data_IF_414398469136
#
_entry.id   IF_414398469136
#
_cell.length_a   1.000
_cell.length_b   1.000
_cell.length_c   1.000
_cell.angle_alpha   90.00
_cell.angle_beta   90.00
_cell.angle_gamma   90.00
#
_symmetry.space_group_name_H-M   'P 1'
#
loop_
_entity.id
_entity.type
_entity.pdbx_description
1 polymer ?
#
# COMPACT_ATOMS: atom_id res chain seq x y z
N UNK A 1 6.38 -12.57 -15.05
CA UNK A 1 7.17 -13.25 -13.76
C UNK A 1 6.19 -12.72 -12.85
N UNK A 2 5.98 -12.93 -11.76
CA UNK A 2 4.43 -12.84 -10.74
C UNK A 2 6.28 -11.53 -10.12
N UNK A 3 4.64 -10.71 -9.61
CA UNK A 3 5.52 -9.51 -8.74
C UNK A 3 5.64 -10.18 -7.12
N UNK A 4 4.45 -10.86 -6.74
CA UNK A 4 3.99 -11.39 -5.51
C UNK A 4 3.78 -12.88 -5.65
N UNK A 5 4.23 -13.45 -4.83
CA UNK A 5 4.04 -15.09 -5.19
C UNK A 5 3.72 -15.91 -3.56
N UNK A 6 2.87 -15.91 -3.20
CA UNK A 6 2.47 -16.38 -1.92
C UNK A 6 2.36 -18.43 -2.28
N UNK A 7 2.69 -18.96 -1.24
CA UNK A 7 2.38 -20.70 -1.73
C UNK A 7 2.15 -21.06 -0.17
N UNK A 8 1.39 -21.80 -0.01
CA UNK A 8 0.41 -22.18 1.46
C UNK A 8 1.00 -21.91 2.25
N UNK A 9 1.01 -20.03 2.09
CA UNK A 9 1.17 -19.27 3.44
C UNK A 9 0.41 -19.03 4.45
N UNK A 10 0.74 -19.26 5.42
CA UNK A 10 0.21 -19.45 7.01
C UNK A 10 0.68 -18.49 8.07
N UNK A 11 -0.08 -17.75 8.40
CA UNK A 11 0.12 -16.64 10.02
C UNK A 11 -0.54 -16.76 10.93
N UNK A 12 0.00 -17.21 12.09
CA UNK A 12 -0.14 -17.62 13.29
C UNK A 12 0.06 -16.47 14.12
N UNK A 13 -0.52 -15.53 15.12
CA UNK A 13 -0.45 -14.68 16.31
C UNK A 13 -0.50 -15.31 17.45
N UNK A 14 0.44 -14.85 18.42
CA UNK A 14 0.27 -15.83 19.99
C UNK A 14 0.37 -14.84 20.58
N UNK A 15 -0.82 -14.59 21.79
CA UNK A 15 -0.53 -13.62 22.83
C UNK A 15 -1.16 -14.43 24.14
N UNK A 16 0.26 -14.82 24.98
CA UNK A 16 0.31 -15.54 25.74
C UNK A 16 -0.08 -16.95 25.65
N UNK A 17 -1.27 -17.85 26.04
CA UNK A 17 -1.69 -19.07 25.94
C UNK A 17 -2.75 -19.40 24.62
N UNK A 18 -3.15 -18.24 23.95
CA UNK A 18 -3.98 -18.02 22.73
C UNK A 18 -3.51 -17.79 21.69
N UNK A 19 -3.68 -18.97 20.68
CA UNK A 19 -3.19 -19.00 19.23
C UNK A 19 -4.33 -18.65 18.31
N UNK A 20 -4.54 -17.56 17.24
CA UNK A 20 -5.25 -16.74 16.19
C UNK A 20 -4.67 -16.98 14.62
N UNK A 21 -5.13 -17.98 14.68
CA UNK A 21 -5.06 -18.49 12.81
C UNK A 21 -5.37 -16.88 12.30
N UNK A 22 -4.60 -16.06 11.75
CA UNK A 22 -5.36 -14.69 10.79
C UNK A 22 -5.01 -15.22 9.32
N UNK A 23 -4.18 -16.15 9.19
CA UNK A 23 -3.96 -16.57 7.61
C UNK A 23 -4.00 -18.17 7.55
N UNK A 24 -4.47 -18.72 6.48
CA UNK A 24 -4.57 -20.46 6.28
C UNK A 24 -4.30 -20.28 4.95
N UNK A 25 -3.20 -20.75 4.91
CA UNK A 25 -3.15 -22.21 3.32
C UNK A 25 -3.75 -20.67 1.95
N UNK A 26 -2.69 -19.55 2.18
CA UNK A 26 -2.99 -18.76 0.93
C UNK A 26 -1.69 -18.81 0.29
N UNK A 27 -2.82 -19.25 -1.22
CA UNK A 27 -1.90 -19.52 -2.44
C UNK A 27 -2.21 -18.47 -3.62
N UNK A 28 -1.56 -17.46 -4.08
CA UNK A 28 -1.79 -16.05 -4.20
C UNK A 28 -0.81 -16.23 -5.79
N UNK A 29 -0.87 -15.36 -6.57
CA UNK A 29 0.10 -15.17 -7.60
C UNK A 29 -0.77 -13.39 -7.61
N UNK A 30 0.62 -12.43 -8.34
CA UNK A 30 0.06 -11.30 -8.05
C UNK A 30 1.04 -10.82 -9.26
N UNK A 31 0.54 -10.15 -10.86
CA UNK A 31 1.38 -9.74 -12.02
C UNK A 31 1.75 -8.20 -11.36
N UNK A 32 2.31 -7.62 -12.38
CA UNK A 32 3.06 -6.66 -12.40
C UNK A 32 2.00 -5.58 -12.91
N UNK A 33 1.49 -4.27 -12.52
CA UNK A 33 0.54 -3.37 -13.46
C UNK A 33 -0.67 -3.95 -12.79
N UNK A 34 -0.77 -4.95 -12.25
CA UNK A 34 -2.55 -5.22 -11.15
C UNK A 34 -3.10 -4.43 -10.70
N UNK A 35 -4.43 -3.52 -10.75
CA UNK A 35 -5.10 -2.57 -9.52
C UNK A 35 -6.07 -4.04 -8.88
N UNK A 36 -5.48 -4.61 -7.62
CA UNK A 36 -5.84 -5.66 -7.05
C UNK A 36 -6.54 -5.58 -5.46
N UNK A 37 -7.86 -5.91 -5.18
CA UNK A 37 -8.66 -5.71 -4.02
C UNK A 37 -8.54 -7.34 -3.45
N UNK A 38 -7.42 -6.93 -1.57
CA UNK A 38 -8.57 -7.75 -0.90
C UNK A 38 -9.64 -7.46 -0.42
N UNK A 39 -10.73 -8.14 -0.48
CA UNK A 39 -11.85 -7.77 0.04
C UNK A 39 -12.36 -9.08 1.65
N UNK A 40 -13.26 -8.68 1.98
CA UNK A 40 -13.79 -9.82 2.94
C UNK A 40 -14.36 -8.47 4.31
N UNK A 41 -14.96 -9.65 5.23
CA UNK A 41 -15.17 -8.97 7.12
C UNK A 41 -14.28 -8.41 7.40
N UNK A 42 -14.77 -7.77 8.42
CA UNK A 42 -13.26 -7.63 8.98
C UNK A 42 -12.77 -8.49 10.15
N UNK A 43 -11.73 -8.61 10.31
CA UNK A 43 -10.94 -9.84 10.97
C UNK A 43 -10.57 -10.89 9.85
N UNK A 44 -10.96 -10.90 8.62
CA UNK A 44 -11.04 -11.92 7.38
C UNK A 44 -9.10 -12.45 7.03
N UNK A 45 -8.48 -11.37 7.56
CA UNK A 45 -6.93 -11.41 7.46
C UNK A 45 -6.42 -10.10 6.35
N UNK A 46 -7.09 -9.69 6.05
CA UNK A 46 -6.63 -8.37 4.83
C UNK A 46 -5.44 -7.89 4.84
N UNK A 47 -5.45 -6.99 6.26
CA UNK A 47 -4.27 -6.32 6.65
C UNK A 47 -3.02 -7.24 7.07
N UNK A 48 -3.31 -8.52 7.39
CA UNK A 48 -2.43 -9.49 7.62
C UNK A 48 -1.57 -9.89 6.60
N UNK A 49 -2.37 -10.18 5.56
CA UNK A 49 -1.69 -10.29 4.19
C UNK A 49 -1.29 -9.57 3.41
N UNK A 50 -1.71 -8.26 3.60
CA UNK A 50 -0.87 -6.96 2.75
C UNK A 50 0.24 -6.47 4.11
N UNK A 51 0.29 -7.30 5.13
CA UNK A 51 1.49 -7.08 6.21
C UNK A 51 2.33 -8.22 5.59
N UNK A 52 2.30 -8.93 5.11
CA UNK A 52 3.22 -10.15 4.54
C UNK A 52 3.75 -9.76 3.74
N UNK A 53 2.70 -9.65 2.22
CA UNK A 53 3.39 -8.73 1.39
C UNK A 53 4.20 -7.64 1.28
N UNK A 54 4.08 -6.74 2.54
CA UNK A 54 4.61 -5.34 2.50
C UNK A 54 5.55 -5.73 3.14
N UNK A 55 6.08 -6.83 3.52
CA UNK A 55 7.97 -7.15 4.23
C UNK A 55 7.69 -6.60 5.43
N UNK A 56 6.16 -6.67 6.46
CA UNK A 56 6.14 -6.09 7.82
C UNK A 56 6.30 -6.80 9.05
N UNK A 57 5.56 -8.14 8.24
CA UNK A 57 5.77 -9.30 8.97
C UNK A 57 6.28 -10.89 8.39
N UNK A 58 6.39 -11.74 8.75
CA UNK A 58 6.85 -12.36 8.09
C UNK A 58 5.67 -13.98 8.57
N UNK A 59 5.56 -15.17 7.32
CA UNK A 59 4.55 -16.40 7.40
C UNK A 59 4.76 -17.15 9.04
N UNK A 60 4.17 -17.74 9.01
CA UNK A 60 4.25 -18.71 10.33
C UNK A 60 5.02 -20.28 9.83
N UNK A 61 4.49 -20.46 8.74
CA UNK A 61 4.67 -21.67 7.53
C UNK A 61 4.83 -20.94 6.24
N UNK A 62 4.85 -22.01 5.04
CA UNK A 62 4.63 -21.47 3.68
C UNK A 62 5.66 -20.90 3.43
N UNK A 63 5.29 -20.00 2.30
CA UNK A 63 6.93 -19.29 1.47
C UNK A 63 5.76 -17.75 1.19
N UNK A 64 6.19 -16.75 1.50
CA UNK A 64 5.77 -15.71 0.57
C UNK A 64 7.32 -14.67 0.48
N UNK A 65 6.70 -14.69 -1.16
CA UNK A 65 7.74 -13.91 -2.39
C UNK A 65 7.12 -12.86 -2.82
N UNK A 66 8.17 -11.68 -3.08
CA UNK A 66 8.16 -10.34 -3.50
C UNK A 66 9.24 -9.96 -4.09
N UNK A 67 8.56 -9.53 -5.49
CA UNK A 67 10.26 -9.17 -6.52
C UNK A 67 11.31 -9.66 -6.62
N UNK A 68 10.88 -11.46 -6.40
CA UNK A 68 11.64 -12.37 -6.31
C UNK A 68 12.70 -12.65 -5.12
N UNK A 69 12.58 -11.94 -3.81
CA UNK A 69 12.89 -11.97 -3.11
C UNK A 69 11.73 -13.05 -1.81
N UNK A 70 12.38 -13.53 -1.05
CA UNK A 70 11.71 -14.42 0.18
C UNK A 70 11.76 -13.76 1.38
N UNK A 71 10.24 -13.36 1.50
CA UNK A 71 9.89 -11.86 2.68
C UNK A 71 10.82 -12.78 4.39
N UNK A 72 10.77 -14.11 4.19
CA UNK A 72 11.19 -15.10 5.61
C UNK A 72 12.11 -14.89 5.39
N UNK A 73 13.53 -14.21 4.27
CA UNK A 73 14.97 -14.46 4.36
C UNK A 73 15.53 -13.29 5.00
N UNK A 74 14.70 -12.19 5.08
CA UNK A 74 14.57 -10.58 5.46
C UNK A 74 14.93 -10.80 6.83
N UNK A 75 16.23 -9.94 7.25
CA UNK A 75 16.01 -9.57 8.88
C UNK A 75 15.41 -8.08 8.83
N UNK A 76 15.00 -7.63 9.95
CA UNK A 76 14.51 -6.39 10.07
C UNK A 76 15.28 -5.19 9.68
N UNK A 77 16.43 -4.93 9.48
CA UNK A 77 16.99 -4.27 8.67
C UNK A 77 16.73 -4.37 7.31
N UNK A 78 16.56 -5.59 6.81
CA UNK A 78 16.94 -5.98 5.05
C UNK A 78 15.08 -5.66 4.83
N UNK A 79 14.21 -6.00 5.39
CA UNK A 79 13.10 -5.69 5.33
C UNK A 79 12.82 -3.81 5.37
N UNK A 80 13.43 -3.27 5.54
CA UNK A 80 13.58 -1.86 6.17
C UNK A 80 13.70 -1.26 4.61
N UNK A 81 14.74 -1.28 4.48
CA UNK A 81 15.52 -1.22 3.17
C UNK A 81 14.73 -1.90 2.08
N UNK A 82 14.49 -3.10 1.70
CA UNK A 82 13.58 -3.36 0.92
C UNK A 82 11.97 -3.02 0.38
N UNK A 83 11.38 -2.76 1.86
CA UNK A 83 10.34 -1.81 1.68
C UNK A 83 10.67 -0.30 1.39
N UNK A 84 11.49 0.29 1.55
CA UNK A 84 12.01 1.98 1.23
C UNK A 84 12.74 2.32 0.08
N UNK A 85 13.08 1.09 -0.59
CA UNK A 85 13.29 0.88 -2.37
C UNK A 85 12.16 0.01 -3.21
N UNK A 86 11.55 -0.12 -2.97
CA UNK A 86 10.68 -0.92 -3.85
C UNK A 86 8.71 -0.84 -3.62
N UNK A 87 8.80 -0.31 -2.17
CA UNK A 87 7.28 -0.15 -1.69
C UNK A 87 6.92 0.54 -1.24
N UNK A 88 5.74 1.45 -1.60
CA UNK A 88 5.11 2.73 -0.93
C UNK A 88 4.24 2.16 -0.32
N UNK A 89 3.43 3.08 0.71
CA UNK A 89 2.28 2.81 1.74
C UNK A 89 1.14 3.60 1.57
N UNK A 90 0.25 3.42 1.63
CA UNK A 90 -1.33 4.11 1.82
C UNK A 90 -2.20 3.74 2.91
N UNK A 91 -1.70 4.73 4.25
CA UNK A 91 -2.90 4.15 5.10
C UNK A 91 -4.48 4.76 5.52
N UNK A 92 -5.27 4.28 6.19
CA UNK A 92 -6.25 4.71 6.23
C UNK A 92 -6.58 6.03 6.86
N UNK A 93 -5.76 6.25 7.99
CA UNK A 93 -5.32 7.48 8.87
C UNK A 93 -4.54 8.64 8.03
N UNK A 94 -3.82 8.23 7.07
CA UNK A 94 -3.18 8.96 6.12
C UNK A 94 -1.70 8.80 6.31
N UNK A 95 -1.56 9.41 7.88
CA UNK A 95 -0.23 8.61 8.61
C UNK A 95 1.16 9.77 7.71
N UNK A 96 0.34 10.62 8.37
CA UNK A 96 1.07 12.18 8.05
C UNK A 96 1.82 12.76 9.16
N UNK A 97 3.23 12.76 9.07
CA UNK A 97 3.66 13.47 10.29
C UNK A 97 3.01 14.89 10.46
N UNK A 98 2.27 15.52 10.92
CA UNK A 98 1.59 16.59 11.54
C UNK A 98 2.70 18.17 11.50
N UNK A 99 3.59 17.94 12.12
CA UNK A 99 4.95 19.17 11.86
C UNK A 99 4.91 19.19 10.90
N UNK A 100 5.27 18.20 9.47
CA UNK A 100 5.70 18.38 8.13
C UNK A 100 4.32 18.92 7.48
N UNK A 101 4.91 19.95 6.35
CA UNK A 101 4.54 20.16 5.11
C UNK A 101 4.12 18.97 4.14
N UNK A 102 3.45 19.47 3.63
CA UNK A 102 2.51 18.59 1.96
C UNK A 102 3.69 18.01 1.80
N UNK A 103 4.70 19.04 1.24
CA UNK A 103 6.63 19.05 0.68
C UNK A 103 6.77 18.30 1.51
N UNK A 104 7.26 18.84 2.52
CA UNK A 104 8.56 17.82 3.39
C UNK A 104 7.45 16.14 3.68
N UNK A 105 6.42 15.94 3.76
CA UNK A 105 5.74 14.78 4.35
C UNK A 105 5.97 14.08 2.67
N UNK A 106 6.10 14.55 1.57
CA UNK A 106 6.23 13.93 0.47
C UNK A 106 7.85 13.51 0.23
N UNK A 107 8.41 14.50 0.81
CA UNK A 107 10.06 14.60 0.56
C UNK A 107 10.78 13.66 1.61
N UNK A 108 10.24 13.19 2.51
CA UNK A 108 10.41 12.59 3.79
C UNK A 108 11.40 10.57 3.32
N UNK A 109 10.60 10.03 2.50
CA UNK A 109 11.10 8.78 1.75
C UNK A 109 12.30 8.95 0.99
N UNK A 110 12.68 10.18 0.28
CA UNK A 110 13.49 10.27 -0.63
C UNK A 110 14.83 11.28 0.25
N UNK A 111 14.95 12.07 1.69
CA UNK A 111 15.48 12.14 2.06
C UNK A 111 16.07 10.87 3.28
N UNK A 112 15.05 10.57 3.83
CA UNK A 112 15.55 9.26 4.71
C UNK A 112 15.48 8.04 4.48
N UNK A 113 15.35 7.45 2.92
CA UNK A 113 15.96 6.45 3.12
C UNK A 113 16.30 6.09 1.57
N UNK A 114 16.66 7.27 0.66
CA UNK A 114 17.42 7.03 -0.91
C UNK A 114 18.64 7.98 -0.65
N UNK A 115 18.46 8.80 0.22
CA UNK A 115 19.38 9.67 0.30
C UNK A 115 19.59 10.35 -0.88
N UNK A 116 18.46 11.18 -1.76
CA UNK A 116 19.01 12.36 -2.39
C UNK A 116 19.55 13.58 -2.78
N UNK A 117 20.20 13.92 -3.21
CA UNK A 117 20.70 15.34 -3.63
C UNK A 117 19.24 16.13 -3.24
N UNK A 118 19.68 17.43 -3.07
CA UNK A 118 18.29 18.42 -2.31
C UNK A 118 17.81 18.83 -3.68
N UNK A 119 18.33 19.31 -4.88
CA UNK A 119 17.64 19.69 -6.22
C UNK A 119 17.40 18.44 -6.98
N UNK A 120 17.33 17.10 -7.04
CA UNK A 120 17.23 15.79 -7.91
C UNK A 120 15.51 15.50 -6.42
N UNK A 121 15.70 15.77 -4.81
CA UNK A 121 14.14 15.60 -4.03
C UNK A 121 13.45 16.55 -4.83
N UNK A 122 13.51 17.96 -4.84
CA UNK A 122 12.99 18.79 -5.10
C UNK A 122 12.01 18.39 -6.05
N UNK A 123 12.74 18.52 -7.08
CA UNK A 123 11.99 18.30 -8.58
C UNK A 123 11.13 17.14 -8.10
N UNK A 124 11.55 15.79 -7.95
CA UNK A 124 10.45 14.99 -7.87
C UNK A 124 9.09 15.17 -6.87
N UNK A 125 9.61 15.98 -5.60
CA UNK A 125 8.84 15.96 -5.08
C UNK A 125 7.82 16.92 -5.88
N UNK A 126 7.83 18.12 -6.36
CA UNK A 126 6.94 19.17 -6.98
C UNK A 126 6.23 17.91 -7.97
N UNK A 127 6.98 17.39 -9.04
CA UNK A 127 6.30 16.61 -9.89
C UNK A 127 5.15 15.52 -9.36
N UNK A 128 5.37 15.28 -8.29
CA UNK A 128 4.14 13.91 -7.76
C UNK A 128 3.19 15.19 -7.07
N UNK A 129 3.64 16.01 -6.03
CA UNK A 129 2.65 16.93 -6.09
C UNK A 129 1.64 17.64 -7.21
N UNK A 130 2.71 17.82 -7.89
CA UNK A 130 1.45 18.17 -8.95
C UNK A 130 0.68 16.96 -9.77
N UNK A 131 1.24 16.05 -10.08
CA UNK A 131 0.33 15.02 -10.78
C UNK A 131 -0.65 14.75 -9.49
N UNK A 132 -0.94 14.59 -8.36
CA UNK A 132 -2.29 14.55 -7.34
C UNK A 132 -2.74 15.75 -7.57
N UNK A 133 -2.43 16.57 -8.15
CA UNK A 133 -2.90 18.40 -7.64
C UNK A 133 -3.07 18.87 -6.63
N UNK A 134 -1.71 18.99 -6.33
CA UNK A 134 -1.49 18.75 -4.78
C UNK A 134 -0.32 20.22 -4.39
N UNK A 135 0.32 20.99 -6.00
CA UNK A 135 1.50 21.88 -5.93
C UNK A 135 1.00 22.94 -5.11
N UNK A 136 -0.11 23.93 -5.77
CA UNK A 136 -0.27 24.91 -5.05
C UNK A 136 -0.53 24.59 -3.30
N UNK A 137 -0.63 23.29 -2.41
CA UNK A 137 -1.02 22.87 -1.15
C UNK A 137 0.76 22.84 -0.79
N UNK A 138 1.51 22.69 -1.56
CA UNK A 138 3.06 22.22 -0.87
C UNK A 138 3.38 22.59 0.29
N UNK A 139 3.56 23.96 0.66
CA UNK A 139 3.45 24.32 2.17
C UNK A 139 2.46 24.28 3.39
N UNK A 140 1.38 23.81 2.95
CA UNK A 140 0.21 23.78 4.16
C UNK A 140 0.44 22.47 4.80
N UNK A 141 0.71 22.40 6.48
CA UNK A 141 0.51 21.17 6.99
C UNK A 141 -0.87 20.64 7.15
N UNK A 142 -0.60 18.97 7.39
CA UNK A 142 -2.02 18.33 7.89
C UNK A 142 -3.19 18.75 8.23
N UNK A 143 -3.02 19.69 9.37
CA UNK A 143 -4.39 19.96 10.16
C UNK A 143 -4.90 21.51 8.91
N UNK A 144 -4.46 22.03 8.09
CA UNK A 144 -4.55 22.83 7.33
C UNK A 144 -5.64 22.36 5.49
N UNK A 145 -5.52 21.08 5.81
CA UNK A 145 -5.89 19.78 4.57
C UNK A 145 -6.92 18.94 5.05
N UNK A 146 -7.91 19.21 3.82
CA UNK A 146 -9.06 18.38 3.34
C UNK A 146 -8.58 17.09 3.65
N UNK A 147 -9.26 16.04 4.39
CA UNK A 147 -9.56 14.55 4.17
C UNK A 147 -8.98 14.21 3.05
N UNK A 148 -9.30 14.44 1.80
CA UNK A 148 -9.45 14.49 0.62
C UNK A 148 -7.97 14.51 -0.19
N UNK A 149 -7.31 16.19 0.86
CA UNK A 149 -6.38 16.49 0.12
C UNK A 149 -5.08 15.71 0.93
N UNK A 150 -4.97 15.44 2.02
CA UNK A 150 -4.19 14.67 3.07
C UNK A 150 -4.16 13.15 2.42
N UNK A 151 -4.93 12.47 1.64
CA UNK A 151 -4.79 11.26 0.89
C UNK A 151 -4.62 11.43 -0.11
N UNK A 152 -4.40 12.77 -1.05
CA UNK A 152 -3.56 12.81 -2.25
C UNK A 152 -1.94 12.96 -1.66
N UNK A 153 -1.74 13.60 -0.76
CA UNK A 153 -0.51 13.75 0.06
C UNK A 153 0.11 12.28 0.27
N UNK A 154 -1.00 11.46 0.82
CA UNK A 154 -0.47 9.92 1.08
C UNK A 154 -0.15 9.41 -0.08
N UNK A 155 -0.71 9.18 -0.94
CA UNK A 155 -0.50 8.73 -2.40
C UNK A 155 0.33 9.29 -3.31
N UNK A 156 0.73 10.60 -2.94
CA UNK A 156 2.46 11.07 -3.48
C UNK A 156 3.37 10.73 -2.67
N UNK A 157 3.50 10.75 -1.53
CA UNK A 157 4.47 10.14 -0.62
C UNK A 157 4.91 8.69 -0.78
N UNK A 158 3.54 7.94 -0.78
CA UNK A 158 3.81 6.54 -1.37
C UNK A 158 4.81 5.92 -2.43
N UNK A 159 4.17 7.37 -4.04
CA UNK A 159 4.93 7.13 -5.44
C UNK A 159 5.72 7.97 -5.65
N UNK A 160 6.31 8.92 -4.59
CA UNK A 160 7.54 9.46 -4.51
C UNK A 160 8.98 8.96 -5.03
N UNK A 161 8.94 7.68 -4.68
CA UNK A 161 10.47 6.89 -4.37
C UNK A 161 10.37 6.29 -6.20
N UNK A 162 9.09 5.97 -6.93
CA UNK A 162 8.63 5.24 -8.22
C UNK A 162 8.79 4.10 -7.50
N UNK A 163 8.16 3.39 -6.41
CA UNK A 163 7.72 1.77 -6.35
C UNK A 163 7.25 0.87 -7.17
N UNK A 164 7.80 -0.42 -7.09
CA UNK A 164 7.26 -1.08 -8.13
C UNK A 164 5.68 -1.85 -7.65
N UNK A 165 5.10 -1.67 -6.41
CA UNK A 165 4.19 -2.18 -5.77
C UNK A 165 3.48 -0.92 -4.14
N UNK A 166 2.78 -0.69 -4.54
CA UNK A 166 1.98 0.81 -3.51
C UNK A 166 1.08 -0.62 -3.25
N UNK A 167 0.78 -0.33 -1.47
CA UNK A 167 0.32 -1.35 -0.44
C UNK A 167 -0.94 0.02 0.06
N UNK A 168 -2.25 -0.35 -0.16
CA UNK A 168 -3.59 0.74 0.17
C UNK A 168 -4.37 0.00 1.23
N UNK A 169 -4.22 0.43 2.44
CA UNK A 169 -4.89 0.06 3.65
C UNK A 169 -5.97 0.56 3.88
N UNK A 170 -7.47 0.64 3.33
CA UNK A 170 -8.43 1.16 3.85
C UNK A 170 -8.42 2.56 3.33
N UNK A 171 -7.87 2.82 2.05
CA UNK A 171 -7.21 4.25 1.42
C UNK A 171 -8.67 5.20 1.35
N UNK A 172 -9.85 5.06 1.56
CA UNK A 172 -10.86 5.65 1.05
C UNK A 172 -12.43 5.75 2.73
N UNK A 173 -11.72 5.00 3.44
CA UNK A 173 -12.29 4.79 4.58
C UNK A 173 -12.90 6.30 5.54
N UNK A 174 -11.95 7.24 5.40
CA UNK A 174 -12.05 8.41 6.01
C UNK A 174 -13.00 9.86 4.88
N UNK A 175 -13.13 9.52 3.67
CA UNK A 175 -13.75 10.41 3.06
C UNK A 175 -14.87 9.95 2.66
N UNK A 176 -15.59 11.05 1.89
CA UNK A 176 -16.62 11.36 1.54
C UNK A 176 -17.05 10.43 0.03
N UNK A 177 -18.37 10.31 -0.45
CA UNK A 177 -18.37 8.91 -1.47
C UNK A 177 -17.62 10.12 -2.83
N UNK A 178 -17.69 11.43 -2.84
CA UNK A 178 -17.28 11.68 -4.45
C UNK A 178 -15.64 12.12 -4.03
N UNK A 179 -15.06 12.53 -2.70
CA UNK A 179 -13.83 12.77 -2.99
C UNK A 179 -12.94 11.54 -2.89
N UNK A 180 -13.50 10.02 -2.20
CA UNK A 180 -13.61 8.45 -2.89
C UNK A 180 -13.25 8.23 -4.19
N UNK A 181 -14.34 8.09 -4.92
CA UNK A 181 -14.15 7.92 -6.38
C UNK A 181 -12.93 8.94 -7.15
N UNK A 182 -12.80 10.15 -6.49
CA UNK A 182 -11.41 11.23 -7.04
C UNK A 182 -9.89 10.49 -6.86
N UNK A 183 -10.19 9.96 -5.50
CA UNK A 183 -8.62 9.63 -5.16
C UNK A 183 -8.22 8.29 -5.90
N UNK A 184 -9.57 7.25 -5.68
CA UNK A 184 -9.36 5.97 -6.60
C UNK A 184 -8.99 5.96 -8.08
N UNK A 185 -9.53 7.36 -8.60
CA UNK A 185 -9.13 7.17 -10.11
C UNK A 185 -8.30 7.83 -10.21
N UNK A 186 -7.62 8.96 -9.26
CA UNK A 186 -6.17 9.39 -9.06
C UNK A 186 -5.26 7.90 -9.03
N UNK A 187 -5.15 7.36 -7.70
CA UNK A 187 -4.46 5.92 -8.16
C UNK A 187 -4.11 5.09 -9.27
N UNK A 188 -5.71 4.93 -9.98
CA UNK A 188 -5.77 4.21 -11.47
C UNK A 188 -4.97 4.99 -12.46
N UNK A 189 -4.75 6.59 -12.27
CA UNK A 189 -4.02 7.12 -13.31
C UNK A 189 -2.62 7.08 -12.90
N UNK A 190 -2.47 7.27 -11.72
CA UNK A 190 -0.90 6.81 -11.28
C UNK A 190 -0.46 5.38 -11.57
N UNK A 191 -1.38 4.55 -11.06
CA UNK A 191 -0.80 2.78 -11.88
C UNK A 191 -0.50 3.12 -13.47
N UNK A 192 -1.33 3.54 -13.96
CA UNK A 192 -1.21 3.43 -15.66
C UNK A 192 0.05 4.44 -16.04
N UNK A 193 0.34 5.34 -15.51
CA UNK A 193 1.46 7.03 -15.70
C UNK A 193 2.81 6.03 -15.14
N UNK A 194 2.88 5.31 -13.98
CA UNK A 194 4.27 5.15 -13.21
C UNK A 194 4.23 3.74 -13.34
N UNK A 195 3.44 2.98 -14.17
CA UNK A 195 3.51 1.54 -14.26
C UNK A 195 3.69 0.65 -12.72
N UNK A 196 3.33 1.27 -11.95
CA UNK A 196 2.96 0.58 -10.70
C UNK A 196 1.66 -0.28 -10.22
N UNK A 197 2.45 -1.47 -9.45
CA UNK A 197 1.19 -2.22 -8.94
C UNK A 197 0.49 -1.86 -7.87
N UNK A 198 -0.90 -1.76 -7.83
CA UNK A 198 -1.87 -1.28 -6.22
C UNK A 198 -2.19 -2.74 -5.98
N UNK A 199 -1.94 -2.32 -4.50
CA UNK A 199 -2.96 -3.59 -3.84
C UNK A 199 -3.64 -3.62 -2.88
N UNK A 200 -5.03 -3.68 -2.54
CA UNK A 200 -5.70 -2.65 -1.45
C UNK A 200 -6.04 -4.20 -0.62
N UNK A 201 -6.72 -3.38 0.56
CA UNK A 201 -7.36 -4.06 1.34
C UNK A 201 -8.49 -3.41 1.74
N UNK A 202 -9.62 -3.68 1.46
CA UNK A 202 -10.38 -2.82 1.64
C UNK A 202 -12.22 -3.82 2.04
N UNK A 203 -13.34 -3.09 2.45
CA UNK A 203 -14.61 -3.21 2.31
C UNK A 203 -15.60 -2.42 1.54
N UNK A 204 -14.62 -1.16 0.98
CA UNK A 204 -15.55 -0.42 0.06
C UNK A 204 -15.32 -0.85 -1.08
N UNK A 205 -17.63 -0.83 -1.46
CA UNK A 205 -18.00 -0.92 -2.98
C UNK A 205 -17.09 0.05 -3.74
N UNK A 206 -16.66 0.89 -3.45
CA UNK A 206 -15.65 2.09 -4.64
C UNK A 206 -14.79 1.06 -5.18
N UNK A 207 -13.90 0.80 -4.54
CA UNK A 207 -12.67 0.44 -4.76
C UNK A 207 -12.87 -0.93 -5.54
N UNK A 208 -14.02 -1.59 -5.13
CA UNK A 208 -14.08 -3.12 -5.82
C UNK A 208 -14.74 -2.61 -6.86
N UNK A 209 -15.31 -2.11 -7.44
CA UNK A 209 -15.84 -1.59 -8.56
C UNK A 209 -14.70 -0.94 -9.60
N UNK A 210 -14.11 -0.43 -9.08
CA UNK A 210 -12.54 0.15 -9.82
C UNK A 210 -11.49 -1.02 -9.77
N UNK A 211 -11.24 -2.17 -8.78
CA UNK A 211 -10.96 -2.82 -9.02
C UNK A 211 -10.71 -4.61 -10.44
N UNK A 212 -9.59 -4.33 -11.06
CA UNK A 212 -9.64 -4.90 -11.93
C UNK A 212 -9.19 -6.91 -11.39
N UNK A 213 -8.85 -6.96 -10.47
CA UNK A 213 -8.79 -8.42 -9.67
C UNK A 213 -9.30 -8.30 -8.22
N UNK A 214 -10.56 -9.21 -7.63
CA UNK A 214 -10.43 -9.07 -6.39
C UNK A 214 -10.09 -10.33 -5.96
N UNK A 215 -9.53 -10.50 -4.75
CA UNK A 215 -9.38 -11.77 -3.86
C UNK A 215 -10.13 -11.14 -2.54
N UNK A 216 -11.17 -12.12 -2.57
CA UNK A 216 -12.17 -12.43 -1.38
C UNK A 216 -11.75 -13.70 0.09
N UNK A 217 -11.28 -12.88 0.81
CA UNK A 217 -11.16 -13.65 2.02
C UNK A 217 -12.09 -13.55 3.17
N UNK A 218 -12.26 -14.68 3.78
CA UNK A 218 -12.95 -15.02 4.61
C UNK A 218 -11.82 -16.30 6.36
N UNK A 219 -12.53 -15.58 7.38
CA UNK A 219 -11.96 -16.54 8.03
C UNK A 219 -10.04 -17.11 7.99
N UNK A 220 -9.14 -16.10 6.89
CA UNK A 220 -7.87 -16.33 6.84
C UNK A 220 -7.55 -16.96 5.47
N UNK A 221 -8.82 -17.47 5.10
CA UNK A 221 -8.59 -18.08 3.34
C UNK A 221 -9.23 -17.54 2.69
N UNK A 222 -8.68 -17.75 1.18
CA UNK A 222 -8.99 -17.30 -0.14
C UNK A 222 -10.52 -18.01 -0.18
N UNK A 223 -11.62 -17.45 -0.64
CA UNK A 223 -13.03 -17.99 -1.05
C UNK A 223 -13.14 -18.11 -2.23
N UNK A 224 -12.43 -17.21 -2.62
CA UNK A 224 -13.00 -16.32 -4.14
C UNK A 224 -12.50 -15.25 -5.20
N UNK A 225 -11.61 -15.67 -6.02
CA UNK A 225 -11.01 -14.70 -7.39
C UNK A 225 -12.34 -14.20 -8.07
N UNK A 226 -11.91 -13.16 -8.47
CA UNK A 226 -12.79 -12.53 -9.71
C UNK A 226 -11.92 -11.54 -10.49
N UNK A 227 -11.59 -11.78 -11.90
CA UNK A 227 -11.10 -10.50 -12.69
C UNK A 227 -12.63 -9.96 -13.38
N UNK A 228 -12.17 -8.57 -13.55
CA UNK A 228 -13.45 -7.45 -13.96
C UNK A 228 -12.84 -7.88 -15.74
#
# INVERSE_FOLDING_TARGET
MALIEAVSASKIYRSGDVEVAALSDITLSIEAREFLAFVGPSGSGKSTLLNLVGCLDHPSSGTVTVMGTNVAALNRTASAAFRGEHLGFVFQEFNLVPVLSAYENVEYPLLMVRNWPADKRRTQVMKMLDAVGMAEQAHKRPDQLSGGQKQRVAVARALVSEPQLVLADEPTANLDHATAHKVIALMKQMRDEFGTTFVFSTHDQKIMEAAERIVMLEDGRIVKEQRA
#
